data_IF_626683008245
#
_entry.id   IF_626683008245
#
_cell.length_a   1.000
_cell.length_b   1.000
_cell.length_c   1.000
_cell.angle_alpha   90.00
_cell.angle_beta   90.00
_cell.angle_gamma   90.00
#
_symmetry.space_group_name_H-M   'P 1'
#
loop_
_entity.id
_entity.type
_entity.pdbx_description
1 polymer ?
#
# COMPACT_ATOMS: atom_id res chain seq x y z
N UNK A 1 -13.75 -18.17 0.71
CA UNK A 1 -14.57 -17.02 0.09
C UNK A 1 -13.69 -15.83 -0.31
N UNK A 2 -14.27 -15.13 -1.15
CA UNK A 2 -13.76 -14.15 -1.50
C UNK A 2 -14.66 -13.23 -1.41
N UNK A 3 -13.36 -11.61 -0.89
CA UNK A 3 -14.43 -9.99 -0.35
C UNK A 3 -13.42 -9.37 -0.45
N UNK A 4 -14.38 -7.95 -1.34
CA UNK A 4 -13.89 -6.77 -1.81
C UNK A 4 -14.33 -5.78 -0.90
N UNK A 5 -13.14 -5.56 0.05
CA UNK A 5 -13.84 -3.96 1.26
C UNK A 5 -13.11 -2.61 0.38
N UNK A 6 -13.89 -1.84 0.04
CA UNK A 6 -13.86 -0.49 -0.86
C UNK A 6 -13.62 0.20 0.25
N UNK A 7 -12.22 0.67 0.50
CA UNK A 7 -11.83 1.66 1.93
C UNK A 7 -12.34 3.01 1.49
N UNK A 8 -12.25 3.80 -0.16
CA UNK A 8 -12.00 5.16 -0.25
C UNK A 8 -12.36 5.05 -1.79
N UNK A 9 -13.04 6.29 -1.96
CA UNK A 9 -13.75 6.13 -3.80
C UNK A 9 -13.71 7.44 -4.12
N UNK A 10 -13.38 8.61 -3.60
CA UNK A 10 -12.61 10.07 -3.89
C UNK A 10 -11.68 9.96 -4.72
N UNK A 11 -11.98 10.77 -5.37
CA UNK A 11 -10.78 11.22 -6.90
C UNK A 11 -9.58 12.25 -5.49
N UNK A 12 -8.27 12.46 -5.89
CA UNK A 12 -7.87 13.60 -5.63
C UNK A 12 -7.61 13.84 -4.23
N UNK A 13 -9.18 14.03 -3.77
CA UNK A 13 -9.41 14.75 -2.59
C UNK A 13 -9.95 13.87 -1.82
N UNK A 14 -9.79 13.62 -0.43
CA UNK A 14 -10.24 13.08 0.70
C UNK A 14 -11.24 13.55 1.21
N UNK A 15 -12.66 13.70 2.21
CA UNK A 15 -13.19 14.32 2.79
C UNK A 15 -13.73 13.22 4.23
N UNK A 16 -14.15 14.06 4.63
CA UNK A 16 -14.22 13.79 6.36
C UNK A 16 -14.89 12.50 6.11
N UNK A 17 -16.02 11.99 5.45
CA UNK A 17 -16.52 11.04 5.53
C UNK A 17 -16.20 9.78 4.20
N UNK A 18 -15.20 10.08 2.89
CA UNK A 18 -15.12 9.52 2.01
C UNK A 18 -13.59 9.53 1.91
N UNK A 19 -12.93 8.67 1.84
CA UNK A 19 -11.31 8.90 1.89
C UNK A 19 -11.25 8.59 -0.01
N UNK A 20 -10.10 8.28 -0.21
CA UNK A 20 -8.96 8.47 -1.82
C UNK A 20 -8.80 6.80 -1.78
N UNK A 21 -8.55 6.42 -3.66
CA UNK A 21 -8.61 5.08 -3.59
C UNK A 21 -7.59 4.29 -2.65
N UNK A 22 -8.29 3.29 -2.09
CA UNK A 22 -7.82 2.20 -1.50
C UNK A 22 -8.71 1.11 -0.94
N UNK A 23 -8.45 0.21 -1.22
CA UNK A 23 -9.36 -1.39 -1.46
C UNK A 23 -8.79 -2.67 -0.72
N UNK A 24 -9.16 -3.55 -0.13
CA UNK A 24 -8.73 -4.41 0.40
C UNK A 24 -9.46 -5.79 -0.29
N UNK A 25 -8.71 -6.66 -0.92
CA UNK A 25 -9.43 -8.10 -1.34
C UNK A 25 -8.70 -9.35 -0.63
N UNK A 26 -9.65 -9.79 0.12
CA UNK A 26 -9.34 -10.36 1.39
C UNK A 26 -9.83 -12.41 0.26
N UNK A 27 -9.09 -12.89 0.37
CA UNK A 27 -9.10 -14.80 -0.30
C UNK A 27 -8.53 -15.70 0.91
N UNK A 28 -8.52 -16.71 0.47
CA UNK A 28 -7.87 -18.05 1.31
C UNK A 28 -6.42 -17.51 1.77
N UNK A 29 -5.67 -17.14 0.58
CA UNK A 29 -4.38 -17.16 0.55
C UNK A 29 -3.87 -16.00 1.53
N UNK A 30 -4.89 -14.93 1.65
CA UNK A 30 -4.05 -13.93 2.06
C UNK A 30 -5.33 -12.31 1.86
N UNK A 31 -4.30 -11.13 2.27
CA UNK A 31 -4.99 -9.92 1.91
C UNK A 31 -3.97 -9.39 1.06
N UNK A 32 -4.65 -8.47 -0.22
CA UNK A 32 -4.46 -7.86 -1.47
C UNK A 32 -4.49 -6.69 -0.73
N UNK A 33 -3.84 -5.38 -0.92
CA UNK A 33 -4.20 -4.43 -0.63
C UNK A 33 -3.96 -3.94 -2.47
N UNK A 34 -5.06 -2.81 -3.11
CA UNK A 34 -5.30 -2.27 -4.08
C UNK A 34 -5.48 -0.78 -4.10
N UNK A 35 -4.16 0.00 -4.22
CA UNK A 35 -3.80 1.09 -3.80
C UNK A 35 -3.88 1.59 -2.08
N UNK A 36 -3.67 2.45 -1.91
CA UNK A 36 -3.44 2.88 -0.64
C UNK A 36 -3.18 4.74 -0.88
N UNK A 37 -4.05 5.53 -1.02
CA UNK A 37 -4.18 6.49 -1.11
C UNK A 37 -4.43 7.76 0.29
N UNK A 38 -4.07 8.43 0.50
CA UNK A 38 -4.17 9.59 1.83
C UNK A 38 -5.33 8.94 2.73
N UNK A 39 -4.52 8.95 3.71
CA UNK A 39 -5.33 7.82 4.88
C UNK A 39 -5.83 7.06 4.92
N UNK A 40 -5.66 6.00 4.10
CA UNK A 40 -5.79 4.21 3.57
C UNK A 40 -5.80 3.82 4.86
N UNK A 41 -4.64 4.40 5.83
CA UNK A 41 -4.34 3.60 7.42
C UNK A 41 -5.52 3.40 7.83
N UNK A 42 -6.17 5.15 7.90
CA UNK A 42 -7.24 5.21 8.66
C UNK A 42 -8.41 4.52 8.50
N UNK A 43 -8.23 4.46 7.28
CA UNK A 43 -10.01 3.60 6.74
C UNK A 43 -10.15 2.49 6.92
N UNK A 44 -8.24 1.54 6.68
CA UNK A 44 -8.31 -0.02 6.83
C UNK A 44 -8.66 -0.12 8.61
N UNK A 45 -7.98 0.82 9.30
CA UNK A 45 -8.15 0.58 10.83
C UNK A 45 -9.84 0.86 11.46
N UNK A 46 -10.62 1.47 10.49
CA UNK A 46 -12.02 1.85 11.03
C UNK A 46 -12.86 0.23 10.34
N UNK A 47 -12.58 -0.13 9.10
CA UNK A 47 -13.19 -1.11 8.68
C UNK A 47 -12.81 -2.37 9.27
N UNK A 48 -11.66 -2.36 10.01
CA UNK A 48 -11.27 -3.75 10.99
C UNK A 48 -11.95 -3.60 12.06
N UNK A 49 -12.08 -2.72 12.93
CA UNK A 49 -12.96 -2.31 14.08
C UNK A 49 -14.37 -2.87 13.97
N UNK A 50 -14.60 -1.69 12.65
CA UNK A 50 -16.21 -2.44 12.67
C UNK A 50 -16.59 -3.51 12.73
N UNK A 51 -15.75 -4.64 11.48
CA UNK A 51 -15.79 -6.18 11.31
C UNK A 51 -15.95 -7.01 12.48
N UNK A 52 -14.72 -6.38 13.60
CA UNK A 52 -14.56 -7.02 14.86
C UNK A 52 -15.85 -6.65 15.53
N UNK A 53 -16.76 -5.57 15.38
CA UNK A 53 -18.05 -5.69 16.35
C UNK A 53 -18.81 -6.09 15.59
N UNK A 54 -19.02 -6.58 14.40
CA UNK A 54 -20.13 -7.14 13.86
C UNK A 54 -19.65 -8.80 14.06
N UNK A 55 -18.69 -8.82 14.81
CA UNK A 55 -17.98 -10.86 15.16
C UNK A 55 -17.66 -11.08 14.25
N UNK A 56 -16.99 -10.71 13.32
CA UNK A 56 -15.88 -11.07 12.42
C UNK A 56 -14.67 -10.58 12.37
N UNK A 57 -13.65 -10.93 13.49
CA UNK A 57 -12.86 -10.15 14.11
C UNK A 57 -11.40 -10.92 12.56
N UNK A 58 -11.73 -11.93 12.09
CA UNK A 58 -10.21 -12.60 11.41
C UNK A 58 -10.37 -11.59 9.98
N UNK A 59 -10.91 -11.11 8.92
CA UNK A 59 -10.84 -10.88 7.80
C UNK A 59 -9.37 -10.18 7.52
N UNK A 60 -9.54 -8.89 8.45
CA UNK A 60 -8.66 -8.14 7.81
C UNK A 60 -7.44 -7.88 8.84
N UNK A 61 -6.50 -9.15 9.26
CA UNK A 61 -5.49 -9.53 9.90
C UNK A 61 -4.29 -8.82 9.36
N UNK A 62 -3.83 -7.58 10.06
CA UNK A 62 -2.32 -7.03 9.59
C UNK A 62 -1.38 -8.33 9.11
N UNK A 63 -1.40 -9.26 9.77
CA UNK A 63 -0.44 -10.22 9.44
C UNK A 63 -0.86 -11.34 8.03
N UNK A 64 -1.83 -11.10 7.81
CA UNK A 64 -2.87 -11.54 6.52
C UNK A 64 -2.25 -11.03 4.93
N UNK A 65 -1.93 -9.52 5.42
CA UNK A 65 -1.50 -8.97 4.25
C UNK A 65 -0.37 -9.52 3.31
N UNK A 66 -0.94 -9.87 2.38
CA UNK A 66 0.87 -10.44 1.46
C UNK A 66 0.67 -9.76 0.03
N UNK A 67 0.32 -9.08 -0.38
CA UNK A 67 0.72 -7.84 -1.07
C UNK A 67 0.28 -6.48 -1.03
N UNK A 68 0.66 -5.79 -1.89
CA UNK A 68 -0.22 -4.34 -2.46
C UNK A 68 -0.07 -4.05 -3.61
N UNK A 69 -0.69 -3.82 -4.58
CA UNK A 69 -1.09 -3.72 -6.01
C UNK A 69 -1.14 -2.14 -6.03
N UNK A 70 -0.89 -1.19 -6.91
CA UNK A 70 -0.50 -0.32 -6.90
C UNK A 70 -1.55 0.03 -9.02
N UNK A 71 -2.26 0.84 -8.98
CA UNK A 71 -3.05 0.37 -11.09
C UNK A 71 -2.11 1.90 -11.25
N UNK A 72 -1.79 2.65 -10.07
CA UNK A 72 -1.10 3.96 -11.11
C UNK A 72 -0.33 4.62 -10.07
N UNK A 73 0.63 5.62 -10.30
CA UNK A 73 1.47 6.42 -9.52
C UNK A 73 0.85 7.92 -9.01
N UNK A 74 -0.23 8.40 -9.44
CA UNK A 74 -1.09 9.59 -8.39
C UNK A 74 -1.24 9.26 -6.95
N UNK A 75 -1.00 10.10 -6.70
CA UNK A 75 -0.50 10.60 -4.78
C UNK A 75 -2.39 9.87 -4.10
N UNK A 76 -3.48 10.20 -4.73
CA UNK A 76 -4.27 9.52 -4.12
C UNK A 76 -4.62 8.28 -4.17
N UNK A 77 -3.82 7.60 -5.45
CA UNK A 77 -3.58 6.10 -4.92
C UNK A 77 -2.47 5.12 -3.93
N UNK A 78 -1.48 6.36 -3.99
CA UNK A 78 0.05 6.23 -3.38
C UNK A 78 0.16 6.82 -2.19
N UNK A 79 -0.16 7.79 -1.96
CA UNK A 79 0.59 8.48 -0.42
C UNK A 79 0.45 7.83 0.84
N UNK A 80 -0.66 6.94 1.12
CA UNK A 80 -1.02 6.16 2.13
C UNK A 80 -0.23 5.11 2.64
N UNK A 81 0.36 4.70 1.18
CA UNK A 81 1.71 3.57 1.22
C UNK A 81 2.56 3.65 2.29
N UNK A 82 3.34 4.99 2.14
CA UNK A 82 4.46 4.55 3.35
C UNK A 82 4.36 4.60 4.41
N UNK A 83 3.20 5.95 5.24
CA UNK A 83 2.65 5.56 6.59
C UNK A 83 2.19 3.91 7.32
N UNK A 84 1.91 3.29 5.80
CA UNK A 84 1.13 2.20 6.06
C UNK A 84 1.84 0.85 6.78
N UNK A 85 3.15 0.93 5.92
CA UNK A 85 4.46 0.25 5.77
C UNK A 85 4.82 0.15 6.97
N UNK A 86 5.39 1.65 7.74
CA UNK A 86 5.71 2.04 8.79
C UNK A 86 5.10 1.35 9.76
N UNK A 87 3.82 1.47 9.78
CA UNK A 87 2.73 1.11 11.04
C UNK A 87 3.02 -0.78 11.16
N UNK A 88 3.09 -1.48 9.86
CA UNK A 88 3.06 -2.56 9.63
C UNK A 88 4.48 -3.24 10.15
N UNK A 89 5.93 -2.39 9.65
CA UNK A 89 7.03 -2.66 10.91
C UNK A 89 6.97 -2.80 12.32
N UNK A 90 6.39 -1.17 12.58
CA UNK A 90 5.88 -1.21 14.03
C UNK A 90 5.25 -1.95 15.13
N UNK A 91 4.64 -2.71 14.17
CA UNK A 91 3.58 -3.87 14.68
C UNK A 91 4.24 -5.21 14.69
N UNK A 92 5.44 -5.00 14.48
CA UNK A 92 7.06 -6.15 14.51
C UNK A 92 6.46 -7.17 12.99
N UNK A 93 5.80 -6.98 11.85
CA UNK A 93 5.73 -7.23 10.85
C UNK A 93 7.37 -7.99 9.92
N UNK A 94 7.64 -9.19 9.87
CA UNK A 94 8.97 -9.89 9.68
C UNK A 94 8.82 -10.66 8.08
N UNK A 95 7.64 -10.53 7.74
CA UNK A 95 6.86 -10.95 6.74
C UNK A 95 7.19 -10.51 5.25
N UNK A 96 7.91 -10.86 4.46
CA UNK A 96 8.13 -9.96 3.00
C UNK A 96 7.25 -9.45 2.52
N UNK A 97 7.00 -8.05 2.13
CA UNK A 97 5.99 -7.60 1.39
C UNK A 97 5.86 -7.63 0.47
N UNK A 98 5.09 -8.27 -0.93
CA UNK A 98 5.07 -7.58 -2.07
C UNK A 98 4.40 -6.62 -3.01
N UNK A 99 5.11 -5.68 -3.35
CA UNK A 99 4.58 -5.11 -3.84
C UNK A 99 4.98 -4.54 -5.67
N UNK A 100 3.75 -4.69 -6.31
CA UNK A 100 3.45 -4.55 -7.55
C UNK A 100 2.87 -2.74 -7.82
N UNK A 101 3.15 -2.96 -9.22
CA UNK A 101 2.87 -1.04 -9.47
C UNK A 101 3.46 -1.40 -11.29
N UNK A 102 2.31 -0.35 -11.81
CA UNK A 102 3.01 -0.35 -13.37
C UNK A 102 4.24 0.48 -13.30
N UNK A 103 5.04 0.19 -14.56
CA UNK A 103 6.07 0.66 -15.12
C UNK A 103 6.56 0.39 -16.56
N UNK A 104 7.33 1.49 -16.77
CA UNK A 104 7.79 1.31 -18.45
C UNK A 104 8.74 0.22 -18.53
N UNK A 105 8.96 0.23 -19.95
CA UNK A 105 9.67 -1.22 -20.38
C UNK A 105 11.42 -0.47 -20.57
N UNK A 106 11.40 0.67 -20.22
CA UNK A 106 12.78 1.17 -20.50
C UNK A 106 13.06 1.95 -19.44
N UNK A 107 12.37 1.96 -17.92
CA UNK A 107 12.58 1.82 -16.57
C UNK A 107 13.01 0.67 -16.20
N UNK A 108 12.29 -0.76 -16.66
CA UNK A 108 12.62 -2.37 -16.25
C UNK A 108 13.47 -2.60 -16.95
N UNK A 109 13.99 -2.44 -18.34
CA UNK A 109 15.81 -2.22 -18.85
C UNK A 109 16.67 -1.79 -17.94
N UNK A 110 16.09 -0.22 -17.64
CA UNK A 110 17.41 0.31 -16.47
C UNK A 110 17.81 -0.22 -15.31
N UNK A 111 16.84 -0.38 -14.44
CA UNK A 111 16.73 -1.95 -13.39
C UNK A 111 17.88 -2.83 -13.57
N UNK A 112 17.30 -3.65 -14.23
CA UNK A 112 18.22 -4.84 -15.16
C UNK A 112 19.79 -4.68 -15.04
N UNK A 113 19.97 -3.81 -15.87
CA UNK A 113 21.07 -3.23 -16.28
C UNK A 113 22.16 -2.50 -15.50
N UNK A 114 21.58 -2.11 -14.90
CA UNK A 114 21.97 -0.69 -13.91
C UNK A 114 21.92 -0.58 -12.87
N UNK A 115 20.94 -1.36 -12.27
CA UNK A 115 20.52 -1.18 -11.01
C UNK A 115 19.36 -0.03 -10.25
N UNK A 116 19.31 0.18 -9.06
CA UNK A 116 18.29 1.20 -8.75
C UNK A 116 18.74 2.20 -8.72
N UNK A 117 20.14 2.82 -8.43
CA UNK A 117 20.68 4.00 -8.66
C UNK A 117 20.40 4.50 -10.33
N UNK A 118 20.42 3.80 -10.81
CA UNK A 118 19.47 4.55 -12.42
C UNK A 118 18.59 5.24 -12.59
N UNK A 119 17.90 4.86 -11.95
CA UNK A 119 16.46 5.52 -11.90
C UNK A 119 15.93 6.24 -10.30
N UNK A 120 16.93 6.61 -9.79
CA UNK A 120 16.47 7.59 -8.83
C UNK A 120 16.58 8.95 -9.59
N UNK A 121 15.94 10.03 -8.94
CA UNK A 121 15.95 11.19 -9.04
C UNK A 121 17.00 11.99 -8.68
N UNK A 122 17.44 12.73 -9.85
CA UNK A 122 18.55 13.24 -9.46
C UNK A 122 18.79 14.57 -8.09
N UNK A 123 17.67 14.67 -7.87
CA UNK A 123 17.21 15.20 -6.44
C UNK A 123 16.86 15.03 -5.15
N UNK A 124 17.60 15.75 -4.53
CA UNK A 124 17.64 15.06 -2.94
C UNK A 124 16.59 14.86 -2.18
N UNK A 125 16.07 15.65 -2.41
CA UNK A 125 14.20 15.36 -1.70
C UNK A 125 13.47 14.13 -2.35
N UNK A 126 13.79 14.08 -3.39
CA UNK A 126 13.27 12.47 -4.17
C UNK A 126 13.57 11.54 -3.99
N UNK A 127 15.14 11.59 -3.99
CA UNK A 127 15.61 10.37 -3.20
C UNK A 127 16.12 9.68 -2.07
N UNK A 128 15.41 10.92 -1.45
CA UNK A 128 14.99 10.58 0.48
C UNK A 128 13.87 9.90 0.47
N UNK A 129 12.84 10.39 0.05
CA UNK A 129 11.87 10.01 -0.46
C UNK A 129 11.66 8.29 -0.46
N UNK A 130 12.30 8.31 -1.67
CA UNK A 130 12.94 7.14 -2.78
C UNK A 130 13.43 6.04 -1.68
N UNK A 131 14.58 6.45 -0.91
CA UNK A 131 14.95 5.79 -0.10
C UNK A 131 14.54 4.93 1.30
N UNK A 132 13.29 5.89 1.77
CA UNK A 132 12.83 5.91 2.82
C UNK A 132 11.76 4.67 2.03
N UNK A 133 10.82 4.95 1.04
CA UNK A 133 10.33 3.26 0.87
C UNK A 133 11.05 2.11 0.46
N UNK A 134 11.93 2.30 -0.01
CA UNK A 134 13.02 1.57 -0.05
C UNK A 134 13.71 0.35 0.65
N UNK A 135 13.59 1.21 2.20
CA UNK A 135 13.85 0.86 3.74
C UNK A 135 12.95 -0.10 3.81
N UNK A 136 11.81 0.04 3.94
CA UNK A 136 10.74 -0.44 4.33
C UNK A 136 10.01 -1.44 3.44
N UNK A 137 10.69 -1.19 2.05
CA UNK A 137 10.35 -2.93 1.49
C UNK A 137 11.32 -3.78 2.05
N UNK A 138 11.86 -3.31 2.26
CA UNK A 138 13.34 -4.79 2.78
C UNK A 138 12.70 -5.14 4.22
N UNK A 139 11.50 -4.73 4.42
CA UNK A 139 11.12 -5.56 6.05
C UNK A 139 10.42 -7.00 5.76
#
# INVERSE_FOLDING_TARGET
MMELHILGTASARPTSTRGVSGSVFSCQEGLVIIDAGEGFQMRYSQQRSRMRQEGEPSSLRPNRIVAVALTHGHLDHTWGLLPFLQTLSLDGREQPLLVYGPTSKEIFDSLEKDGIDAILPNNTASAELLNQYLSLIHI
#
